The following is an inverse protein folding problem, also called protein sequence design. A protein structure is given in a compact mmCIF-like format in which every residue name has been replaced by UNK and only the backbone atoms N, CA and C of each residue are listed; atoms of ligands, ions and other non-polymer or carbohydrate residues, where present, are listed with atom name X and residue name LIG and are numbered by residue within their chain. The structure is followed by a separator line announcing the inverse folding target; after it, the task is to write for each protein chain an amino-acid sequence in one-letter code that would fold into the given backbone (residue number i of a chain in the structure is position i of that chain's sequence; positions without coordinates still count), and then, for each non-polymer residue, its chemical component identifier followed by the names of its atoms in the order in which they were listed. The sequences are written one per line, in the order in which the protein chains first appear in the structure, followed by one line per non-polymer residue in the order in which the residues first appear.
data_IF_416488343327
#
_entry.id   IF_416488343327
#
_cell.length_a   1.000
_cell.length_b   1.000
_cell.length_c   1.000
_cell.angle_alpha   90.00
_cell.angle_beta   90.00
_cell.angle_gamma   90.00
#
_symmetry.space_group_name_H-M   'P 1'
#
loop_
_entity.id
_entity.type
_entity.pdbx_description
1 polymer ?
#
# COMPACT_ATOMS: atom_id res chain seq x y z
N UNK A 1 2.16 -22.45 -3.17
CA UNK A 1 2.56 -20.64 -2.61
C UNK A 1 1.69 -19.82 -2.84
N UNK A 2 1.31 -19.67 -1.81
CA UNK A 2 0.00 -18.79 -1.78
C UNK A 2 0.80 -17.15 -1.93
N UNK A 3 1.09 -16.43 -3.32
CA UNK A 3 1.18 -14.84 -2.89
C UNK A 3 0.40 -13.64 -2.61
N UNK A 4 0.68 -13.09 -1.98
CA UNK A 4 0.26 -11.90 -1.47
C UNK A 4 0.54 -10.98 -1.90
N UNK A 5 -0.21 -9.73 -2.93
CA UNK A 5 0.34 -8.18 -3.33
C UNK A 5 -0.70 -7.38 -2.59
N UNK A 6 0.25 -6.47 -1.62
CA UNK A 6 -0.40 -5.78 -0.73
C UNK A 6 -0.25 -4.23 -0.70
N UNK A 7 -0.89 -3.21 -0.72
CA UNK A 7 -1.21 -1.92 -1.03
C UNK A 7 -1.57 -1.03 0.34
N UNK A 8 -1.27 -1.36 1.38
CA UNK A 8 -1.58 -1.37 2.95
C UNK A 8 -0.30 -0.08 3.15
N UNK A 9 -0.69 1.14 3.65
CA UNK A 9 0.16 2.50 4.40
C UNK A 9 0.21 2.06 5.56
N UNK A 10 -0.40 0.97 6.02
CA UNK A 10 -0.37 1.04 7.75
C UNK A 10 0.56 -0.45 8.12
N UNK A 11 1.22 -0.79 8.80
CA UNK A 11 2.15 -2.15 9.48
C UNK A 11 1.25 -2.86 9.94
N UNK A 12 0.33 -2.68 10.76
CA UNK A 12 -0.62 -3.39 11.56
C UNK A 12 -1.43 -3.95 10.57
N UNK A 13 -1.82 -3.79 9.55
CA UNK A 13 -2.74 -3.90 8.16
C UNK A 13 -2.05 -5.08 7.73
N UNK A 14 -0.57 -4.87 7.27
CA UNK A 14 0.47 -5.49 6.61
C UNK A 14 0.57 -6.87 7.17
N UNK A 15 1.15 -6.61 8.53
CA UNK A 15 0.79 -7.88 9.29
C UNK A 15 -0.28 -9.28 9.20
N UNK A 16 -1.41 -8.15 9.23
CA UNK A 16 -3.00 -8.87 8.65
C UNK A 16 -2.86 -9.38 7.34
N UNK A 17 -2.54 -8.59 6.52
CA UNK A 17 -2.22 -9.39 5.34
C UNK A 17 -1.67 -10.67 5.52
N UNK A 18 -0.18 -10.70 6.14
CA UNK A 18 0.71 -11.46 6.10
C UNK A 18 0.16 -12.86 6.45
N UNK A 19 -0.92 -13.26 7.29
CA UNK A 19 -1.47 -14.25 7.40
C UNK A 19 -2.50 -14.85 6.81
N UNK A 20 -2.46 -14.00 5.70
CA UNK A 20 -3.57 -14.35 4.70
C UNK A 20 -3.19 -15.40 3.78
N UNK A 21 -1.49 -15.69 3.06
CA UNK A 21 -1.03 -16.52 2.65
C UNK A 21 1.16 -16.52 3.08
N UNK A 22 1.26 -17.42 2.32
CA UNK A 22 2.61 -17.74 2.61
C UNK A 22 4.02 -16.70 2.24
N UNK A 23 3.46 -15.52 1.15
CA UNK A 23 4.41 -14.85 0.71
C UNK A 23 3.73 -13.75 0.74
N UNK A 24 4.33 -12.09 1.51
CA UNK A 24 3.69 -10.88 1.32
C UNK A 24 4.50 -10.49 0.60
N UNK A 25 3.79 -9.83 -0.58
CA UNK A 25 5.07 -8.73 -1.61
C UNK A 25 3.98 -7.52 -1.15
N UNK A 26 4.80 -6.59 -0.90
CA UNK A 26 4.26 -4.80 -1.06
C UNK A 26 4.96 -4.48 -2.25
N UNK A 27 3.68 -3.61 -2.82
CA UNK A 27 4.33 -2.69 -3.57
C UNK A 27 3.84 -1.22 -3.21
N UNK A 28 5.19 -0.27 -3.80
CA UNK A 28 5.14 0.78 -3.48
C UNK A 28 5.11 2.02 -4.60
N UNK A 29 4.23 2.78 -4.81
CA UNK A 29 4.49 3.90 -6.30
C UNK A 29 6.00 4.17 -5.44
N UNK A 30 6.93 4.85 -6.39
CA UNK A 30 7.57 5.97 -6.29
C UNK A 30 7.44 6.88 -5.80
N UNK A 31 8.34 7.68 -5.99
CA UNK A 31 8.16 9.09 -5.62
C UNK A 31 7.76 9.98 -6.71
N UNK A 32 8.17 9.82 -8.01
CA UNK A 32 7.36 10.13 -9.21
C UNK A 32 6.09 10.07 -8.94
N UNK A 33 5.80 8.87 -9.37
CA UNK A 33 4.11 8.36 -9.46
C UNK A 33 3.19 8.71 -7.90
N UNK A 34 3.78 9.05 -6.99
CA UNK A 34 3.32 9.17 -5.76
C UNK A 34 3.13 10.72 -5.81
N UNK A 35 3.74 11.43 -6.34
CA UNK A 35 3.53 13.15 -7.01
C UNK A 35 2.33 13.35 -7.59
N UNK A 36 2.15 12.40 -8.61
CA UNK A 36 1.65 12.44 -9.68
C UNK A 36 -0.08 12.23 -9.04
N UNK A 37 -0.16 11.35 -8.10
CA UNK A 37 -1.50 10.80 -7.85
C UNK A 37 -1.54 12.02 -6.48
N UNK A 38 -1.02 12.32 -5.61
CA UNK A 38 -0.79 13.36 -4.43
C UNK A 38 -0.55 14.47 -4.43
N UNK A 39 0.41 15.00 -5.11
CA UNK A 39 0.66 16.48 -5.69
C UNK A 39 1.94 16.85 -4.92
N UNK A 40 2.41 17.84 -5.64
CA UNK A 40 4.16 18.01 -5.65
C UNK A 40 4.85 18.24 -4.34
N UNK A 41 3.91 18.11 -3.10
CA UNK A 41 4.37 18.09 -1.89
C UNK A 41 4.42 16.66 -0.93
N UNK A 42 3.97 15.42 -2.27
CA UNK A 42 4.31 14.01 -1.64
C UNK A 42 5.64 13.57 -2.48
N UNK A 43 5.91 12.84 -2.10
CA UNK A 43 5.85 12.17 -0.43
C UNK A 43 6.50 13.03 0.24
N UNK A 44 6.27 12.69 1.85
CA UNK A 44 7.21 12.85 2.93
C UNK A 44 8.35 12.48 2.72
N UNK A 45 8.15 11.16 3.02
CA UNK A 45 9.60 10.32 3.27
C UNK A 45 9.76 9.64 1.63
N UNK A 46 11.40 9.82 0.84
CA UNK A 46 11.36 8.85 -0.40
C UNK A 46 11.54 7.64 -0.51
N UNK A 47 10.83 7.44 -1.69
CA UNK A 47 10.56 5.99 -2.28
C UNK A 47 11.67 5.03 -1.52
N UNK A 48 13.41 5.71 -1.10
CA UNK A 48 14.31 4.62 -0.86
C UNK A 48 13.71 3.93 0.70
N UNK A 49 13.78 5.25 1.18
CA UNK A 49 13.64 4.82 2.56
C UNK A 49 12.20 4.31 2.96
N UNK A 50 10.90 5.03 1.94
CA UNK A 50 10.01 3.98 2.52
C UNK A 50 10.25 2.34 2.18
N UNK A 51 11.05 2.15 0.77
CA UNK A 51 11.31 0.61 0.80
C UNK A 51 11.96 -0.08 1.69
N UNK A 52 13.10 0.98 2.30
CA UNK A 52 13.69 0.19 3.20
C UNK A 52 12.81 -0.02 4.49
N UNK A 53 12.06 0.54 5.09
CA UNK A 53 11.28 0.38 5.92
C UNK A 53 9.99 -0.71 5.66
N UNK A 54 10.01 -0.97 4.42
CA UNK A 54 8.77 -1.98 4.08
C UNK A 54 9.75 -2.99 4.44
N UNK A 55 11.04 -3.38 3.77
CA UNK A 55 12.03 -4.52 3.42
C UNK A 55 12.20 -4.92 5.03
N UNK A 56 12.34 -3.80 5.89
CA UNK A 56 13.10 -4.35 7.58
C UNK A 56 11.78 -4.59 8.58
N UNK A 57 10.44 -5.07 7.94
CA UNK A 57 9.45 -5.74 8.71
C UNK A 57 9.79 -7.30 8.34
N UNK A 58 9.48 -7.98 9.59
CA UNK A 58 10.24 -9.81 9.67
C UNK A 58 8.94 -10.59 8.50
N UNK A 59 7.52 -9.65 8.95
CA UNK A 59 6.73 -10.46 7.57
C UNK A 59 6.55 -9.90 6.51
N UNK A 60 7.74 -9.25 5.48
CA UNK A 60 7.42 -8.92 4.27
C UNK A 60 8.51 -9.79 3.50
N UNK A 61 7.92 -10.40 2.57
CA UNK A 61 9.16 -11.15 1.87
C UNK A 61 9.66 -10.11 0.67
N UNK A 62 8.87 -9.58 0.00
CA UNK A 62 9.35 -9.10 -1.13
C UNK A 62 9.00 -7.18 -0.87
N UNK A 63 9.32 -7.05 -1.34
CA UNK A 63 9.35 -4.57 -2.18
C UNK A 63 9.51 -4.83 -2.75
N UNK A 64 8.38 -4.19 -3.91
CA UNK A 64 8.47 -3.38 -5.30
C UNK A 64 8.06 -1.84 -5.37
N UNK A 65 8.89 -1.10 -6.10
CA UNK A 65 8.68 -0.05 -6.43
C UNK A 65 8.18 0.00 -7.55
N UNK A 66 6.81 0.52 -8.08
CA UNK A 66 6.57 0.84 -9.62
C UNK A 66 6.19 2.40 -9.85
N UNK A 67 6.01 2.87 -11.10
CA UNK A 67 6.24 3.97 -11.50
C UNK A 67 5.24 4.61 -11.91
N UNK A 68 4.09 3.29 -12.96
CA UNK A 68 2.78 3.40 -13.12
C UNK A 68 1.93 4.05 -12.34
N UNK A 69 0.82 5.08 -12.46
CA UNK A 69 -0.16 5.55 -11.94
C UNK A 69 -1.01 4.29 -11.09
N UNK A 70 -1.33 3.58 -11.77
CA UNK A 70 -1.58 2.23 -11.55
C UNK A 70 -1.27 1.25 -11.29
N UNK A 71 -1.65 0.08 -10.27
CA UNK A 71 -0.73 -1.10 -10.44
C UNK A 71 -1.09 -2.08 -11.51
N UNK A 72 -2.01 -1.88 -11.91
CA UNK A 72 -2.34 -3.43 -12.61
C UNK A 72 -1.19 -3.75 -13.74
N UNK A 73 0.08 -3.34 -14.20
CA UNK A 73 0.55 -3.91 -15.03
C UNK A 73 1.93 -5.08 -13.95
N UNK A 74 2.06 -4.66 -12.83
CA UNK A 74 2.52 -5.23 -11.90
C UNK A 74 1.51 -6.67 -11.29
N UNK A 75 0.23 -6.43 -11.20
CA UNK A 75 -0.56 -6.96 -10.73
C UNK A 75 -0.48 -7.81 -12.01
N UNK A 76 -0.68 -7.64 -12.92
CA UNK A 76 -0.65 -9.06 -14.05
C UNK A 76 0.80 -9.92 -14.38
N UNK A 77 1.73 -9.23 -13.92
CA UNK A 77 3.39 -9.44 -13.90
C UNK A 77 2.96 -10.70 -12.95
N UNK A 78 2.74 -10.35 -11.85
CA UNK A 78 2.80 -10.92 -10.29
C UNK A 78 1.82 -12.21 -10.31
N UNK A 79 0.45 -12.37 -11.22
CA UNK A 79 -0.45 -12.97 -10.68
C UNK A 79 -0.47 -13.39 -9.34
N UNK A 80 -0.87 -12.49 -8.53
CA UNK A 80 -1.06 -12.61 -6.82
C UNK A 80 -2.72 -13.63 -7.01
N UNK A 81 -2.13 -14.50 -6.04
CA UNK A 81 -3.33 -15.39 -5.63
C UNK A 81 -4.32 -14.45 -4.42
N UNK A 82 -4.09 -12.98 -3.00
CA UNK A 82 -4.61 -12.80 -3.16
C UNK A 82 -3.95 -11.16 -3.24
N UNK A 83 -5.15 -10.62 -3.56
CA UNK A 83 -5.19 -8.70 -3.63
C UNK A 83 -5.50 -8.59 -2.69
N UNK A 84 -4.81 -7.40 -1.89
CA UNK A 84 -5.15 -6.92 -0.04
C UNK A 84 -5.22 -5.42 -0.82
N UNK A 85 -6.15 -4.99 -0.45
CA UNK A 85 -6.44 -3.02 -0.08
C UNK A 85 -6.87 -3.26 1.14
N UNK A 86 -7.10 -1.75 1.23
CA UNK A 86 -7.45 -0.95 2.38
C UNK A 86 -8.85 -0.77 2.01
N UNK A 87 -9.79 -0.83 3.18
CA UNK A 87 -11.09 -0.68 3.02
C UNK A 87 -12.07 1.00 2.81
N UNK A 88 -10.69 1.63 2.08
CA UNK A 88 -11.44 3.16 1.79
C UNK A 88 -11.92 3.10 0.51
N UNK A 89 -11.56 1.78 -0.35
CA UNK A 89 -11.90 0.97 -2.01
C UNK A 89 -13.50 0.21 -1.55
N UNK A 90 -14.74 0.44 -2.44
CA UNK A 90 -15.24 -0.36 -2.77
C UNK A 90 -14.75 -1.67 -3.29
N UNK A 91 -14.93 -2.99 -3.50
CA UNK A 91 -14.78 -3.68 -4.59
C UNK A 91 -14.92 -3.23 -6.00
N UNK A 92 -15.79 -2.70 -6.45
CA UNK A 92 -15.90 -2.19 -7.83
C UNK A 92 -15.02 -1.36 -8.48
N UNK A 93 -14.47 -0.43 -7.06
CA UNK A 93 -12.93 0.59 -7.73
C UNK A 93 -11.74 -0.40 -7.04
N UNK A 94 -11.38 -1.11 -7.15
CA UNK A 94 -10.07 -2.47 -6.81
C UNK A 94 -9.61 -2.48 -8.10
N UNK A 95 -8.58 -1.71 -8.32
CA UNK A 95 -7.90 -1.71 -9.95
C UNK A 95 -7.11 -3.09 -9.54
N UNK A 96 -7.51 -3.78 -10.54
CA UNK A 96 -6.80 -5.51 -10.54
C UNK A 96 -7.22 -6.55 -10.28
N UNK A 97 -8.94 -5.79 -9.37
CA UNK A 97 -9.62 -7.20 -8.83
C UNK A 97 -10.23 -8.18 -10.10
N UNK A 98 -10.83 -7.78 -10.84
CA UNK A 98 -10.87 -8.78 -11.67
C UNK A 98 -10.10 -9.42 -12.58
N UNK A 99 -8.79 -8.97 -12.65
CA UNK A 99 -7.90 -9.48 -13.56
C UNK A 99 -7.44 -10.52 -12.21
N UNK A 100 -7.19 -10.81 -11.00
CA UNK A 100 -6.93 -11.43 -9.89
C UNK A 100 -8.16 -12.37 -9.86
N UNK A 101 -9.49 -11.97 -10.04
CA UNK A 101 -10.48 -13.04 -9.66
C UNK A 101 -10.50 -13.67 -10.74
N UNK A 102 -10.46 -13.41 -12.17
CA UNK A 102 -10.57 -14.25 -13.83
C UNK A 102 -9.50 -15.22 -13.53
N UNK A 103 -8.54 -15.22 -12.67
CA UNK A 103 -7.56 -15.97 -12.44
C UNK A 103 -7.32 -16.82 -11.54
N UNK A 104 -8.57 -17.14 -10.55
CA UNK A 104 -8.61 -18.12 -9.56
C UNK A 104 -7.90 -17.24 -8.17
N UNK A 105 -7.99 -16.18 -8.42
CA UNK A 105 -7.46 -15.65 -7.15
C UNK A 105 -8.43 -14.89 -6.37
N UNK A 106 -8.53 -14.19 -5.12
CA UNK A 106 -9.44 -13.77 -3.85
C UNK A 106 -8.45 -12.02 -4.03
N UNK A 107 -9.56 -11.36 -3.52
CA UNK A 107 -9.51 -9.87 -3.00
C UNK A 107 -9.45 -9.80 -2.10
N UNK A 108 -9.06 -9.04 -1.13
CA UNK A 108 -9.59 -9.01 0.41
C UNK A 108 -9.16 -7.17 0.85
N UNK A 109 -10.22 -6.80 1.71
CA UNK A 109 -9.95 -5.66 2.42
C UNK A 109 -9.66 -5.92 3.97
N UNK A 110 -8.89 -4.98 4.16
CA UNK A 110 -8.48 -4.89 5.33
C UNK A 110 -9.25 -2.91 5.89
N UNK A 111 -9.61 -3.64 6.89
CA UNK A 111 -10.05 -2.24 7.51
C UNK A 111 -9.10 -1.39 8.27
N UNK A 112 -9.61 0.09 8.22
CA UNK A 112 -8.44 0.96 8.39
C UNK A 112 -8.58 1.02 10.23
N UNK A 113 -7.15 1.03 10.34
CA UNK A 113 -6.82 1.20 11.77
C UNK A 113 -6.73 2.87 12.29
N UNK A 114 -7.78 3.00 13.28
CA UNK A 114 -7.62 4.34 13.12
C UNK A 114 -6.36 5.28 14.15
N UNK A 115 -6.33 6.46 14.26
CA UNK A 115 -5.10 6.58 14.40
C UNK A 115 -3.65 6.81 13.35
N UNK A 116 -3.61 6.30 12.45
CA UNK A 116 -2.07 6.12 11.51
C UNK A 116 -2.38 6.43 10.38
N UNK A 117 -2.70 7.95 9.98
CA UNK A 117 -2.97 8.47 8.79
C UNK A 117 -1.72 9.77 8.46
N UNK A 118 -0.87 9.59 8.03
CA UNK A 118 0.52 10.70 7.30
C UNK A 118 -0.52 11.88 7.05
N UNK A 119 -1.74 12.20 6.81
CA UNK A 119 -2.51 13.43 6.70
C UNK A 119 -3.14 13.95 7.93
N UNK A 120 -3.07 13.12 8.98
CA UNK A 120 -3.91 13.25 10.19
C UNK A 120 -2.74 14.11 11.09
N UNK A 121 -1.50 13.32 10.54
CA UNK A 121 -0.06 13.74 11.57
C UNK A 121 0.78 15.06 11.19
N UNK A 122 0.63 15.27 9.68
CA UNK A 122 0.62 16.43 8.84
C UNK A 122 -0.27 17.66 9.55
N UNK A 123 -1.42 17.34 9.56
CA UNK A 123 -2.12 18.69 9.86
C UNK A 123 -1.87 18.65 11.44
N UNK A 124 -1.86 17.69 12.25
CA UNK A 124 -1.85 17.48 13.56
C UNK A 124 -0.22 18.65 14.24
N UNK A 125 0.54 18.66 13.34
CA UNK A 125 2.12 19.05 12.70
C UNK A 125 1.68 20.71 12.71
N UNK A 126 1.02 20.98 11.82
CA UNK A 126 0.65 22.06 11.16
C UNK A 126 -0.02 22.79 12.28
N UNK A 127 -1.02 22.43 13.13
CA UNK A 127 -1.98 22.95 14.01
C UNK A 127 -0.65 23.77 15.21
N UNK A 128 0.20 22.55 15.90
CA UNK A 128 0.87 22.50 17.22
C UNK A 128 1.84 23.93 16.48
N UNK A 129 2.50 23.86 15.14
CA UNK A 129 3.24 25.49 14.90
C UNK A 129 2.63 26.51 14.87
N UNK A 130 0.98 26.54 14.43
CA UNK A 130 0.23 27.89 13.87
C UNK A 130 -0.01 27.99 16.27
N UNK A 131 -0.47 27.52 16.87
CA UNK A 131 -0.48 27.78 18.16
C UNK A 131 0.68 28.23 18.98
N UNK A 132 1.36 27.79 18.81
CA UNK A 132 2.92 28.27 19.46
C UNK A 132 3.59 29.59 18.52
N UNK A 133 2.62 30.51 18.08
CA UNK A 133 3.36 31.56 17.29
C UNK A 133 2.56 32.55 17.83
#
# INVERSE_FOLDING_TARGET
MIKQLNWLKNGARREKARQLGDKLIVALNTDKSTSQIKGSQRPVINEYARARHMAALQFVDLVILFDELTPIILIEAIQPNILVKGRDYTNETIIGADFVIQHGGTVQTIPLIKGYSTTALIKSIQNDVDNNI
#
